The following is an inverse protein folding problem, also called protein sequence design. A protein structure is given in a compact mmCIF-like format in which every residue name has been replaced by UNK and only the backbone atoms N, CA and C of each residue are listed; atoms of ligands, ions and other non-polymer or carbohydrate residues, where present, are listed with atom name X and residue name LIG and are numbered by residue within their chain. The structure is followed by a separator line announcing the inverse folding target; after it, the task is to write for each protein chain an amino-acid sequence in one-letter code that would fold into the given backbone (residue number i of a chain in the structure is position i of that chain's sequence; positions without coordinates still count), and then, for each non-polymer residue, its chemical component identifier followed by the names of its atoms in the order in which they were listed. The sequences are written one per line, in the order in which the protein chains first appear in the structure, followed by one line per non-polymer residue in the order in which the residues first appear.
data_IF_269630525893
#
_entry.id   IF_269630525893
#
_cell.length_a   1.000
_cell.length_b   1.000
_cell.length_c   1.000
_cell.angle_alpha   90.00
_cell.angle_beta   90.00
_cell.angle_gamma   90.00
#
_symmetry.space_group_name_H-M   'P 1'
#
loop_
_entity.id
_entity.type
_entity.pdbx_description
1 polymer ?
#
# COMPACT_ATOMS: atom_id res chain seq x y z
N UNK A 1 -15.14 2.98 5.77
CA UNK A 1 -14.41 2.28 6.62
C UNK A 1 -13.93 0.69 6.03
N UNK A 2 -12.98 1.05 6.24
CA UNK A 2 -12.44 -0.65 6.28
C UNK A 2 -12.37 -1.18 7.51
N UNK A 3 -13.04 -2.75 6.45
CA UNK A 3 -13.06 -3.80 7.27
C UNK A 3 -12.92 -4.80 7.95
N UNK A 4 -11.06 -4.73 6.96
CA UNK A 4 -9.75 -5.89 7.08
C UNK A 4 -8.91 -5.18 6.43
N UNK A 5 -7.74 -5.86 6.87
CA UNK A 5 -6.38 -4.91 5.53
C UNK A 5 -5.93 -3.93 6.73
N UNK A 6 -4.71 -3.51 5.63
CA UNK A 6 -3.97 -3.85 4.38
C UNK A 6 -3.28 -5.08 4.58
N UNK A 7 -3.44 -5.92 4.07
CA UNK A 7 -2.60 -6.92 3.60
C UNK A 7 -1.26 -6.66 2.27
N UNK A 8 -0.38 -7.09 2.42
CA UNK A 8 0.91 -6.73 1.63
C UNK A 8 1.94 -7.77 1.21
N UNK A 9 1.41 -8.51 0.27
CA UNK A 9 2.46 -9.79 -0.46
C UNK A 9 3.44 -9.37 -1.49
N UNK A 10 4.79 -9.64 -1.37
CA UNK A 10 5.90 -9.46 -2.31
C UNK A 10 6.09 -10.23 -3.07
N UNK A 11 6.51 -10.66 -4.36
CA UNK A 11 6.67 -11.56 -5.11
C UNK A 11 7.85 -11.00 -6.09
N UNK A 12 8.93 -11.63 -6.22
CA UNK A 12 9.94 -11.48 -7.19
C UNK A 12 10.81 -9.67 -6.34
N UNK A 13 10.31 -9.30 -5.40
CA UNK A 13 11.25 -8.26 -5.11
C UNK A 13 12.10 -8.02 -4.01
N UNK A 14 11.09 -8.32 -2.97
CA UNK A 14 11.92 -8.12 -1.63
C UNK A 14 11.62 -9.84 -0.89
N UNK A 15 12.39 -10.57 -0.43
CA UNK A 15 12.24 -11.82 0.48
C UNK A 15 11.75 -11.36 1.83
N UNK A 16 10.80 -11.36 1.83
CA UNK A 16 10.23 -10.75 3.28
C UNK A 16 10.71 -11.31 4.40
N UNK A 17 11.39 -12.36 5.23
CA UNK A 17 11.71 -12.70 6.34
C UNK A 17 12.78 -12.04 6.90
N UNK A 18 13.97 -11.31 5.30
CA UNK A 18 14.75 -10.19 5.60
C UNK A 18 14.36 -8.84 5.31
N UNK A 19 12.93 -8.35 4.98
CA UNK A 19 12.52 -7.10 4.80
C UNK A 19 11.30 -6.55 5.95
N UNK A 20 11.09 -7.32 6.83
CA UNK A 20 10.25 -7.42 7.63
C UNK A 20 9.51 -5.97 8.11
N UNK A 21 10.50 -5.41 8.69
CA UNK A 21 10.52 -3.63 8.81
C UNK A 21 9.96 -2.97 7.45
N UNK A 22 10.66 -3.25 6.37
CA UNK A 22 9.84 -2.71 5.10
C UNK A 22 8.36 -3.03 5.25
N UNK A 23 8.31 -4.15 5.42
CA UNK A 23 6.96 -4.38 4.63
C UNK A 23 5.64 -3.75 6.11
N UNK A 24 6.34 -4.13 7.17
CA UNK A 24 5.85 -3.21 8.35
C UNK A 24 5.16 -1.76 7.70
N UNK A 25 6.20 -1.05 7.57
CA UNK A 25 6.43 0.06 7.38
C UNK A 25 5.65 0.37 6.16
N UNK A 26 5.86 -0.47 5.12
CA UNK A 26 4.93 -0.31 4.04
C UNK A 26 3.59 -0.51 4.33
N UNK A 27 2.71 -1.29 4.90
CA UNK A 27 1.98 -1.80 5.43
C UNK A 27 1.21 -0.14 6.34
N UNK A 28 1.94 0.11 7.14
CA UNK A 28 1.67 1.92 7.65
C UNK A 28 1.40 2.65 6.93
N UNK A 29 2.10 2.84 5.51
CA UNK A 29 1.60 4.00 4.76
C UNK A 29 0.87 3.66 3.90
N UNK A 30 0.44 2.30 4.13
CA UNK A 30 -1.37 2.37 3.15
C UNK A 30 -1.79 2.28 3.83
N UNK A 31 -1.99 1.77 4.97
CA UNK A 31 -2.80 2.46 5.69
C UNK A 31 -2.99 3.74 6.34
N UNK A 32 -2.47 4.85 6.04
CA UNK A 32 -1.79 6.29 6.32
C UNK A 32 -3.02 7.19 4.89
N UNK A 33 -2.73 6.22 4.24
CA UNK A 33 -2.91 6.47 2.48
C UNK A 33 -4.80 6.22 2.87
N UNK A 34 -5.06 5.14 3.05
CA UNK A 34 -6.59 4.53 3.65
C UNK A 34 -6.75 5.31 4.18
N UNK A 35 -6.71 6.15 5.42
CA UNK A 35 -7.10 6.83 6.19
C UNK A 35 -7.42 8.19 6.05
N UNK A 36 -6.37 8.68 5.05
CA UNK A 36 -6.30 10.28 4.12
C UNK A 36 -7.82 10.27 3.14
N UNK A 37 -7.75 8.76 2.81
CA UNK A 37 -8.76 8.79 2.09
C UNK A 37 -9.78 8.91 2.60
N UNK A 38 -10.59 8.23 3.59
CA UNK A 38 -11.54 8.31 4.56
C UNK A 38 -11.69 9.93 5.24
N UNK A 39 -11.18 10.53 5.57
CA UNK A 39 -11.10 12.03 5.86
C UNK A 39 -11.31 12.73 4.91
N UNK A 40 -11.07 12.73 3.44
CA UNK A 40 -11.01 13.37 2.35
C UNK A 40 -12.66 13.65 1.91
N UNK A 41 -13.26 12.07 2.04
CA UNK A 41 -14.48 12.01 1.82
C UNK A 41 -14.39 11.29 0.25
N UNK A 42 -12.89 10.69 -0.35
CA UNK A 42 -12.95 10.16 -1.40
C UNK A 42 -13.79 8.80 -1.32
N UNK A 43 -14.55 8.24 -1.90
CA UNK A 43 -14.95 6.93 -2.36
C UNK A 43 -15.50 6.32 -3.24
N UNK A 44 -14.59 6.95 -4.42
CA UNK A 44 -14.00 6.50 -5.73
C UNK A 44 -13.11 5.09 -5.69
N UNK A 45 -13.06 3.76 -5.77
CA UNK A 45 -12.19 3.01 -5.67
C UNK A 45 -10.95 2.96 -6.58
N UNK A 46 -11.08 3.89 -7.56
CA UNK A 46 -10.10 4.36 -8.99
C UNK A 46 -9.05 5.19 -8.06
N UNK A 47 -9.77 6.39 -6.94
CA UNK A 47 -8.54 7.06 -7.06
C UNK A 47 -8.39 6.66 -5.54
N UNK A 48 -8.70 5.75 -4.91
CA UNK A 48 -8.35 4.49 -3.50
C UNK A 48 -7.04 4.22 -4.16
N UNK A 49 -7.53 3.12 -4.99
CA UNK A 49 -6.20 2.75 -5.58
C UNK A 49 -5.01 3.45 -5.83
N UNK A 50 -5.37 4.32 -6.60
CA UNK A 50 -4.10 5.43 -7.03
C UNK A 50 -3.61 5.46 -5.85
N UNK A 51 -4.22 6.26 -5.17
CA UNK A 51 -3.62 7.07 -3.78
C UNK A 51 -2.32 6.26 -2.92
N UNK A 52 -3.32 4.77 -2.94
CA UNK A 52 -2.58 3.81 -2.02
C UNK A 52 -0.84 3.47 -3.03
N UNK A 53 -0.98 3.15 -3.92
CA UNK A 53 -0.08 2.66 -5.43
C UNK A 53 1.06 3.70 -5.21
N UNK A 54 0.28 5.00 -5.09
CA UNK A 54 1.60 5.84 -4.92
C UNK A 54 2.26 6.41 -4.37
N UNK A 55 1.51 6.37 -3.02
CA UNK A 55 2.29 6.21 -1.66
C UNK A 55 3.12 5.27 -1.63
N UNK A 56 2.71 3.57 -1.88
CA UNK A 56 3.59 2.97 -1.47
C UNK A 56 4.77 2.69 -2.52
N UNK A 57 4.88 3.10 -3.77
CA UNK A 57 5.68 3.40 -4.84
C UNK A 57 6.83 4.07 -4.41
N UNK A 58 6.48 5.67 -3.74
CA UNK A 58 7.62 6.61 -3.54
C UNK A 58 8.04 5.85 -2.16
N UNK A 59 7.61 5.09 -1.15
CA UNK A 59 7.79 4.62 -0.25
C UNK A 59 9.36 3.55 -0.60
N UNK A 60 8.93 2.56 -1.67
CA UNK A 60 9.96 1.55 -1.98
C UNK A 60 10.94 2.23 -2.86
N UNK A 61 10.79 3.03 -3.61
CA UNK A 61 11.65 3.98 -4.56
C UNK A 61 12.44 4.41 -3.41
N UNK A 62 12.29 4.97 -2.16
CA UNK A 62 13.26 5.81 -1.85
C UNK A 62 14.13 5.08 -0.59
N UNK A 63 13.36 3.75 -0.04
CA UNK A 63 13.89 2.80 0.47
C UNK A 63 14.94 1.92 -0.07
N UNK A 64 14.56 1.47 -1.48
CA UNK A 64 15.46 0.19 -2.30
C UNK A 64 15.61 0.95 -3.58
N UNK A 65 15.49 1.96 -4.13
CA UNK A 65 16.04 2.26 -5.25
C UNK A 65 15.29 1.62 -6.53
N UNK A 66 14.26 1.25 -5.78
CA UNK A 66 13.72 -0.12 -6.97
C UNK A 66 12.20 0.42 -6.92
N UNK A 67 11.59 0.31 -8.31
CA UNK A 67 9.96 0.27 -8.91
C UNK A 67 9.66 -0.68 -8.85
N UNK A 68 9.00 -1.83 -8.00
CA UNK A 68 7.71 -2.58 -8.25
C UNK A 68 6.89 -2.27 -9.33
N UNK A 69 6.85 -3.60 -9.23
CA UNK A 69 5.17 -3.44 -9.75
C UNK A 69 3.86 -3.56 -8.51
N UNK A 70 3.48 -2.68 -8.65
CA UNK A 70 2.05 -2.86 -7.04
C UNK A 70 0.42 -2.82 -7.80
N UNK A 71 -0.16 -3.62 -7.66
CA UNK A 71 -1.30 -3.75 -7.91
C UNK A 71 -2.19 -4.04 -6.54
N UNK A 72 -3.17 -2.90 -6.54
CA UNK A 72 -4.16 -2.70 -5.28
C UNK A 72 -5.39 -3.62 -5.67
N UNK A 73 -5.79 -4.49 -4.85
CA UNK A 73 -6.86 -4.95 -4.87
C UNK A 73 -8.07 -4.75 -3.68
N UNK A 74 -9.58 -4.29 -4.29
CA UNK A 74 -10.42 -4.13 -3.18
C UNK A 74 -11.03 -4.66 -3.39
N UNK A 75 -11.96 -5.41 -2.43
CA UNK A 75 -12.76 -6.75 -2.05
C UNK A 75 -14.39 -5.83 -1.39
N UNK A 76 -15.15 -5.90 -1.74
CA UNK A 76 -16.33 -5.71 -1.41
C UNK A 76 -17.04 -6.62 -0.16
N UNK A 77 -17.44 -6.07 0.32
CA UNK A 77 -17.86 -7.25 1.80
C UNK A 77 -19.47 -7.00 2.42
#
# INVERSE_FOLDING_TARGET
RVVSGPDIVSRGFVYVRESEALMDEARARVQQALDRCEDENVREWSAIKSNVRDALSRYLFDKTRRRPMILPIIMDV
#
